data_IF_915099723685
#
_entry.id   IF_915099723685
#
_cell.length_a   1.000
_cell.length_b   1.000
_cell.length_c   1.000
_cell.angle_alpha   90.00
_cell.angle_beta   90.00
_cell.angle_gamma   90.00
#
_symmetry.space_group_name_H-M   'P 1'
#
loop_
_entity.id
_entity.type
_entity.pdbx_description
1 polymer ?
#
# COMPACT_ATOMS: atom_id res chain seq x y z
N UNK A 1 -0.25 -1.61 4.20
CA UNK A 1 0.22 -2.45 5.29
C UNK A 1 0.51 -3.86 4.81
N UNK A 2 -0.55 -4.65 4.51
CA UNK A 2 -0.37 -6.03 4.05
C UNK A 2 -1.24 -6.28 2.85
N UNK A 3 -1.49 -5.23 2.02
CA UNK A 3 -2.34 -5.39 0.84
C UNK A 3 -1.49 -5.26 -0.40
N UNK A 4 -2.06 -5.64 -1.57
CA UNK A 4 -1.35 -5.53 -2.84
C UNK A 4 -2.17 -4.71 -3.83
N UNK A 5 -3.17 -4.00 -3.33
CA UNK A 5 -4.03 -3.17 -4.17
C UNK A 5 -3.21 -2.10 -4.89
N UNK A 6 -3.91 -1.19 -5.57
CA UNK A 6 -3.23 -0.13 -6.30
C UNK A 6 -3.20 1.17 -5.53
N UNK A 7 -3.65 1.24 -4.25
CA UNK A 7 -3.59 2.49 -3.48
C UNK A 7 -2.42 2.31 -2.53
N UNK A 8 -1.33 3.10 -2.62
CA UNK A 8 -0.21 2.86 -1.72
C UNK A 8 -0.68 3.22 -0.32
N UNK A 9 -0.17 2.58 0.75
CA UNK A 9 -0.61 2.96 2.09
C UNK A 9 -0.08 4.33 2.40
N UNK A 10 1.23 4.56 2.12
CA UNK A 10 1.88 5.82 2.49
C UNK A 10 2.61 6.38 1.28
N UNK A 11 3.05 7.64 1.34
CA UNK A 11 3.69 8.26 0.18
C UNK A 11 5.04 7.63 -0.06
N UNK A 12 5.81 7.30 0.99
CA UNK A 12 7.18 6.82 0.77
C UNK A 12 7.23 5.35 0.46
N UNK A 13 6.63 4.46 1.28
CA UNK A 13 6.81 3.02 1.08
C UNK A 13 6.11 2.53 -0.17
N UNK A 14 6.26 1.21 -0.49
CA UNK A 14 5.62 0.63 -1.67
C UNK A 14 4.71 -0.50 -1.24
N UNK A 15 3.85 -0.27 -0.21
CA UNK A 15 2.92 -1.29 0.25
C UNK A 15 1.51 -0.74 0.06
N UNK A 16 0.44 -1.55 0.24
CA UNK A 16 -0.91 -1.11 -0.13
C UNK A 16 -1.91 -1.55 0.93
N UNK A 17 -3.11 -0.93 1.02
CA UNK A 17 -4.10 -1.38 1.98
C UNK A 17 -4.84 -2.55 1.38
N UNK A 18 -5.39 -3.54 2.14
CA UNK A 18 -6.10 -4.65 1.50
C UNK A 18 -7.48 -4.20 1.10
#
# INVERSE_FOLDING_TARGET
SIGDSGLRESMSSQTYWP
#
